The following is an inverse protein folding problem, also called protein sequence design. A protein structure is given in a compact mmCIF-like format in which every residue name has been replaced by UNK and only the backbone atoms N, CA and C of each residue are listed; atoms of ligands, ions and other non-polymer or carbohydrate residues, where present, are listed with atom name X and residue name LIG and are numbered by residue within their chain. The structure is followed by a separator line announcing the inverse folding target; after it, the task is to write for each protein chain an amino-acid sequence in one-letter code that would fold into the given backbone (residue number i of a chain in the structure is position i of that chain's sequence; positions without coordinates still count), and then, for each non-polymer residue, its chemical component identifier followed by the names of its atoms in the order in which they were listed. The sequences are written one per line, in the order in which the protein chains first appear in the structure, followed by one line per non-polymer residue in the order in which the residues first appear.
data_IF_643265468514
#
_entry.id   IF_643265468514
#
_cell.length_a   1.000
_cell.length_b   1.000
_cell.length_c   1.000
_cell.angle_alpha   90.00
_cell.angle_beta   90.00
_cell.angle_gamma   90.00
#
_symmetry.space_group_name_H-M   'P 1'
#
loop_
_entity.id
_entity.type
_entity.pdbx_description
1 polymer ?
#
# COMPACT_ATOMS: atom_id res chain seq x y z
N UNK A 1 21.92 6.11 -42.35
CA UNK A 1 20.69 7.12 -41.25
C UNK A 1 22.10 7.87 -40.16
N UNK A 2 21.90 8.62 -40.22
CA UNK A 2 22.20 9.33 -38.97
C UNK A 2 21.76 9.34 -37.72
N UNK A 3 22.30 8.52 -36.93
CA UNK A 3 21.40 8.15 -35.63
C UNK A 3 21.42 9.87 -34.95
N UNK A 4 20.17 9.89 -34.47
CA UNK A 4 19.48 11.18 -34.07
C UNK A 4 20.27 11.02 -32.47
N UNK A 5 20.70 12.55 -32.13
CA UNK A 5 21.43 12.54 -31.27
C UNK A 5 20.64 13.55 -30.33
N UNK A 6 19.66 12.76 -29.51
CA UNK A 6 19.07 13.17 -28.50
C UNK A 6 20.00 13.39 -26.98
N UNK A 7 19.55 14.62 -26.07
CA UNK A 7 19.75 14.83 -24.87
C UNK A 7 18.70 13.91 -24.18
N UNK A 8 19.40 13.00 -23.62
CA UNK A 8 18.60 11.95 -21.98
C UNK A 8 18.37 13.14 -20.59
N UNK A 9 18.62 14.13 -20.22
CA UNK A 9 18.55 14.69 -19.21
C UNK A 9 19.38 16.22 -19.77
N UNK A 10 18.09 17.28 -19.39
CA UNK A 10 18.57 18.36 -19.48
C UNK A 10 17.82 19.28 -18.19
N UNK A 11 19.21 19.72 -17.37
CA UNK A 11 18.43 20.38 -16.42
C UNK A 11 19.01 22.22 -16.67
N UNK A 12 17.82 22.87 -16.33
CA UNK A 12 17.34 24.52 -17.14
C UNK A 12 17.87 25.00 -15.76
N UNK A 13 19.07 25.02 -14.73
CA UNK A 13 19.46 25.61 -13.89
C UNK A 13 21.22 25.64 -14.13
N UNK A 14 21.72 26.93 -14.48
CA UNK A 14 23.47 26.95 -14.64
C UNK A 14 24.41 26.38 -13.71
N UNK A 15 24.45 24.81 -14.10
CA UNK A 15 25.24 23.95 -13.45
C UNK A 15 25.99 23.62 -14.12
N UNK A 16 27.53 23.29 -13.44
CA UNK A 16 28.46 22.63 -14.47
C UNK A 16 28.51 21.30 -14.09
N UNK A 17 27.94 20.35 -14.77
CA UNK A 17 28.57 18.84 -14.52
C UNK A 17 30.24 18.54 -14.83
N UNK A 18 30.39 17.54 -13.40
CA UNK A 18 31.91 17.54 -13.79
C UNK A 18 32.07 15.69 -13.40
N UNK A 19 31.05 14.90 -13.22
CA UNK A 19 31.56 13.69 -13.23
C UNK A 19 29.61 12.89 -13.47
N UNK A 20 29.81 11.96 -14.07
CA UNK A 20 28.81 11.02 -14.20
C UNK A 20 28.97 9.00 -14.09
N UNK A 21 27.76 8.42 -13.06
CA UNK A 21 27.98 7.62 -13.17
C UNK A 21 26.70 6.78 -13.08
N UNK A 22 26.91 5.68 -13.89
CA UNK A 22 25.48 5.01 -14.29
C UNK A 22 25.48 3.58 -14.25
N UNK A 23 24.20 3.54 -13.30
CA UNK A 23 23.58 2.14 -12.56
C UNK A 23 22.50 1.55 -13.52
N UNK A 24 22.49 0.52 -14.44
CA UNK A 24 21.58 0.12 -15.23
C UNK A 24 21.09 -1.72 -14.82
N UNK A 25 19.95 -2.10 -15.60
CA UNK A 25 19.15 -3.31 -15.46
C UNK A 25 18.62 -3.66 -16.70
N UNK A 26 18.02 -4.84 -17.19
CA UNK A 26 17.33 -4.68 -18.36
C UNK A 26 16.40 -3.99 -18.58
N UNK A 27 15.87 -3.55 -17.87
CA UNK A 27 14.67 -2.67 -17.27
C UNK A 27 14.44 -1.13 -17.16
N UNK A 28 15.77 -0.36 -16.62
CA UNK A 28 15.60 0.73 -16.78
C UNK A 28 17.19 1.41 -16.07
N UNK A 29 17.46 2.68 -16.33
CA UNK A 29 18.55 2.97 -16.17
C UNK A 29 19.20 4.25 -14.83
N UNK A 30 19.55 4.12 -14.31
CA UNK A 30 19.74 5.51 -13.17
C UNK A 30 21.10 5.91 -13.32
N UNK A 31 21.15 7.32 -13.34
CA UNK A 31 22.30 8.15 -13.34
C UNK A 31 22.51 9.19 -12.75
N UNK A 32 23.50 9.30 -12.14
CA UNK A 32 24.13 9.90 -11.18
C UNK A 32 25.17 10.90 -11.83
N UNK A 33 25.24 12.47 -11.29
CA UNK A 33 25.55 13.02 -12.01
C UNK A 33 26.18 13.98 -10.93
N UNK A 34 27.78 14.16 -11.06
CA UNK A 34 28.64 15.03 -10.20
C UNK A 34 28.36 16.82 -10.71
N UNK A 35 28.36 17.47 -9.77
CA UNK A 35 28.62 18.96 -10.30
C UNK A 35 29.51 20.03 -9.39
N UNK A 36 29.78 20.95 -9.99
CA UNK A 36 30.88 22.21 -9.16
C UNK A 36 30.63 23.45 -7.97
N UNK A 37 29.25 22.35 -7.56
CA UNK A 37 28.71 23.10 -6.71
C UNK A 37 29.00 21.98 -5.38
N UNK A 38 28.88 20.27 -5.62
CA UNK A 38 29.11 19.77 -4.63
C UNK A 38 28.30 19.00 -4.63
N UNK A 39 27.12 18.63 -5.29
CA UNK A 39 25.73 18.12 -5.47
C UNK A 39 26.10 17.18 -6.60
N UNK A 40 25.29 16.32 -6.20
CA UNK A 40 25.05 14.52 -6.64
C UNK A 40 23.64 14.75 -7.27
N UNK A 41 23.17 14.78 -8.26
CA UNK A 41 21.87 14.82 -8.96
C UNK A 41 21.49 13.13 -9.12
N UNK A 42 20.51 12.56 -8.94
CA UNK A 42 20.35 11.34 -9.01
C UNK A 42 18.86 11.63 -10.09
N UNK A 43 19.06 10.61 -11.82
CA UNK A 43 17.89 10.48 -11.72
C UNK A 43 17.68 9.43 -12.50
N UNK A 44 16.35 9.16 -13.12
CA UNK A 44 16.13 8.17 -13.72
C UNK A 44 15.05 8.14 -15.27
N UNK A 45 15.65 7.23 -15.98
CA UNK A 45 15.51 6.88 -17.53
C UNK A 45 13.55 6.56 -17.82
N UNK A 46 13.28 6.14 -16.96
CA UNK A 46 12.07 6.00 -17.04
C UNK A 46 11.03 6.82 -16.95
N UNK A 47 11.35 8.03 -16.01
CA UNK A 47 10.73 9.12 -15.37
C UNK A 47 11.21 10.40 -15.91
N UNK A 48 12.77 10.72 -16.47
CA UNK A 48 13.37 12.06 -16.74
C UNK A 48 12.87 12.96 -15.71
N UNK A 49 13.10 12.97 -14.89
CA UNK A 49 12.95 13.94 -13.71
C UNK A 49 13.79 13.50 -12.89
N UNK A 50 14.65 14.36 -12.12
CA UNK A 50 15.48 14.04 -10.86
C UNK A 50 14.44 13.53 -10.01
N UNK A 51 15.21 12.30 -9.36
CA UNK A 51 14.56 11.67 -8.35
C UNK A 51 15.12 12.03 -7.27
N UNK A 52 16.41 12.42 -6.88
CA UNK A 52 17.33 12.93 -5.64
C UNK A 52 18.35 13.96 -6.12
N UNK A 53 18.66 14.42 -5.20
CA UNK A 53 19.73 15.51 -4.89
C UNK A 53 20.51 15.72 -3.42
N UNK A 54 21.83 15.21 -3.86
CA UNK A 54 22.47 14.99 -2.06
C UNK A 54 24.09 16.01 -2.20
N UNK A 55 23.43 17.26 -1.71
CA UNK A 55 24.97 17.93 -1.68
C UNK A 55 25.57 17.49 -0.89
N UNK A 56 26.79 17.55 -1.00
CA UNK A 56 28.03 17.25 0.07
C UNK A 56 28.89 18.75 0.84
N UNK A 57 29.69 19.00 1.70
CA UNK A 57 30.32 20.38 2.27
C UNK A 57 31.26 20.89 0.75
N UNK A 58 31.90 19.59 0.37
CA UNK A 58 32.95 19.95 -0.83
C UNK A 58 32.53 21.03 -1.93
N UNK A 59 33.35 21.87 -2.74
CA UNK A 59 32.80 22.68 -3.83
C UNK A 59 32.19 21.61 -5.23
N UNK A 60 33.32 20.62 -5.68
CA UNK A 60 32.96 19.93 -6.57
C UNK A 60 32.86 18.16 -6.42
N UNK A 61 32.30 17.48 -7.08
CA UNK A 61 32.31 16.23 -7.69
C UNK A 61 33.34 16.36 -8.61
N UNK A 62 34.39 15.70 -8.45
CA UNK A 62 35.37 15.53 -9.42
C UNK A 62 35.36 13.13 -10.06
N UNK A 63 34.21 12.80 -8.96
CA UNK A 63 34.24 11.52 -10.20
C UNK A 63 33.55 10.46 -8.72
N UNK A 64 32.22 10.00 -9.91
CA UNK A 64 31.95 9.03 -8.91
C UNK A 64 31.52 7.60 -9.07
N UNK A 65 31.56 6.39 -8.32
CA UNK A 65 31.91 5.00 -8.60
C UNK A 65 30.88 4.44 -7.80
N UNK A 66 29.82 3.59 -8.55
CA UNK A 66 29.32 2.93 -8.18
C UNK A 66 30.05 1.10 -7.89
N UNK A 67 29.65 0.85 -6.76
CA UNK A 67 29.94 -0.65 -6.39
C UNK A 67 29.13 -1.46 -5.77
N UNK A 68 29.49 -2.63 -5.37
CA UNK A 68 27.90 -3.60 -5.34
C UNK A 68 26.59 -3.80 -6.32
N UNK A 69 26.85 -3.42 -7.41
CA UNK A 69 25.37 -3.42 -8.59
C UNK A 69 24.99 -4.63 -9.01
N UNK A 70 25.37 -5.58 -8.65
CA UNK A 70 24.81 -6.95 -9.38
C UNK A 70 23.78 -7.63 -8.37
N UNK A 71 22.66 -8.40 -8.85
CA UNK A 71 21.79 -7.64 -9.62
C UNK A 71 20.80 -6.29 -9.28
N UNK A 72 21.05 -6.12 -8.39
CA UNK A 72 19.65 -5.05 -7.85
C UNK A 72 20.59 -4.08 -7.11
N UNK A 73 19.74 -3.00 -6.89
CA UNK A 73 20.85 -1.79 -6.53
C UNK A 73 20.80 -1.55 -4.73
N UNK A 74 20.16 -3.34 -4.17
CA UNK A 74 20.52 -3.93 -2.95
C UNK A 74 22.15 -3.77 -2.62
N UNK A 75 22.10 -2.99 -1.35
CA UNK A 75 23.49 -3.08 -0.31
C UNK A 75 24.62 -2.09 -1.51
N UNK A 76 24.21 -1.32 -2.82
CA UNK A 76 24.97 -0.62 -3.17
C UNK A 76 25.30 0.93 -2.38
N UNK A 77 26.39 1.14 -3.04
CA UNK A 77 27.14 2.45 -2.34
C UNK A 77 27.74 2.88 -3.99
N UNK A 78 27.75 4.49 -3.59
CA UNK A 78 28.32 5.33 -4.54
C UNK A 78 29.07 5.61 -3.48
N UNK A 79 30.75 5.85 -4.40
CA UNK A 79 31.73 6.55 -3.61
C UNK A 79 31.98 7.77 -4.78
N UNK A 80 31.94 8.75 -3.97
CA UNK A 80 31.73 10.40 -4.26
C UNK A 80 33.39 11.00 -3.67
N UNK A 81 34.46 10.83 -4.65
CA UNK A 81 35.40 11.67 -4.82
C UNK A 81 35.16 12.89 -4.99
N UNK A 82 35.56 14.00 -4.09
CA UNK A 82 35.55 15.20 -3.85
C UNK A 82 37.12 16.11 -4.02
N UNK A 83 37.10 17.19 -3.88
CA UNK A 83 38.42 17.87 -4.08
C UNK A 83 39.67 17.55 -2.87
N UNK A 84 38.81 16.94 -1.89
CA UNK A 84 39.69 16.97 -0.66
C UNK A 84 39.11 15.43 0.30
N UNK A 85 38.12 14.49 -0.47
CA UNK A 85 37.64 13.70 0.48
C UNK A 85 36.80 12.61 -0.44
N UNK A 86 37.19 11.18 -0.43
CA UNK A 86 36.10 9.88 -0.51
C UNK A 86 34.96 9.64 0.08
N UNK A 87 33.85 9.75 0.06
CA UNK A 87 32.57 9.78 0.82
C UNK A 87 32.12 8.47 0.47
N UNK A 88 31.70 7.49 1.20
CA UNK A 88 31.30 6.36 0.71
C UNK A 88 29.66 6.23 1.17
N UNK A 89 28.67 6.84 -0.03
CA UNK A 89 27.31 6.42 0.45
C UNK A 89 26.45 5.85 0.10
N UNK A 90 25.80 4.96 1.24
CA UNK A 90 24.61 3.70 0.79
C UNK A 90 23.22 4.52 -0.30
N UNK A 91 23.31 3.63 -1.09
CA UNK A 91 22.16 4.04 -1.93
C UNK A 91 20.83 3.77 -1.71
N UNK A 92 20.82 2.88 -0.93
CA UNK A 92 19.11 2.26 0.04
C UNK A 92 19.29 1.53 1.16
N UNK A 93 18.68 1.62 2.37
CA UNK A 93 18.41 1.69 3.46
C UNK A 93 16.35 0.75 3.32
N UNK A 94 16.10 0.65 2.10
CA UNK A 94 14.70 0.38 1.76
C UNK A 94 13.95 -0.19 3.37
N UNK A 95 14.67 -1.37 3.34
CA UNK A 95 13.72 -1.97 4.38
C UNK A 95 13.29 -1.74 5.71
N UNK A 96 13.78 -0.58 6.11
CA UNK A 96 13.56 -0.12 7.32
C UNK A 96 12.21 0.97 7.30
N UNK A 97 11.77 0.70 6.00
CA UNK A 97 10.51 1.45 5.95
C UNK A 97 9.24 0.35 5.86
N UNK A 98 8.34 0.19 6.47
CA UNK A 98 7.43 -0.41 7.09
C UNK A 98 6.25 0.06 6.64
N UNK A 99 5.84 1.03 6.27
CA UNK A 99 4.74 1.42 5.56
C UNK A 99 5.10 2.24 3.31
N UNK A 100 4.04 2.10 2.63
CA UNK A 100 4.16 2.01 1.36
C UNK A 100 4.03 3.52 1.28
N UNK A 101 3.43 4.59 2.00
CA UNK A 101 3.61 5.95 2.17
C UNK A 101 4.68 6.42 2.17
N UNK A 102 5.84 5.99 3.63
CA UNK A 102 7.13 6.45 3.94
C UNK A 102 8.05 5.69 2.64
N UNK A 103 8.07 4.35 2.19
CA UNK A 103 8.07 3.84 1.18
C UNK A 103 9.05 4.74 -0.29
N UNK A 104 7.42 4.79 -0.71
CA UNK A 104 7.31 6.07 -1.65
C UNK A 104 8.01 7.83 -1.93
N UNK A 105 8.38 8.06 -0.40
CA UNK A 105 8.92 9.31 -0.51
C UNK A 105 10.45 8.99 -0.13
N UNK A 106 10.97 7.52 -0.07
CA UNK A 106 12.42 7.70 0.05
C UNK A 106 12.71 7.15 -1.56
N UNK A 107 14.12 7.78 -1.86
CA UNK A 107 14.69 7.70 -3.38
C UNK A 107 15.43 6.47 -3.07
N UNK A 108 15.38 5.63 -4.40
CA UNK A 108 16.17 4.53 -4.79
C UNK A 108 15.44 3.48 -4.05
N UNK A 109 14.11 3.51 -3.79
CA UNK A 109 13.43 2.70 -2.67
C UNK A 109 11.69 2.36 -3.75
N UNK A 110 11.45 1.15 -3.55
CA UNK A 110 10.31 1.04 -4.23
C UNK A 110 9.09 -0.19 -3.35
N UNK A 111 8.28 0.50 -3.53
CA UNK A 111 7.06 -0.50 -2.29
C UNK A 111 6.63 -1.71 -3.29
N UNK A 112 7.04 -2.84 -2.83
CA UNK A 112 6.57 -4.24 -3.44
C UNK A 112 5.38 -4.54 -2.85
N UNK A 113 4.04 -3.71 -3.32
CA UNK A 113 2.88 -4.19 -3.20
C UNK A 113 2.23 -5.44 -3.07
N UNK A 114 2.72 -6.71 -3.64
CA UNK A 114 2.48 -7.81 -3.76
C UNK A 114 3.36 -8.43 -2.21
N UNK A 115 4.12 -8.41 -2.07
CA UNK A 115 5.81 -8.38 -0.44
C UNK A 115 4.63 -7.72 0.60
N UNK A 116 4.16 -6.40 0.38
CA UNK A 116 3.94 -5.43 1.29
C UNK A 116 5.31 -5.05 2.17
N UNK A 117 6.43 -4.72 1.15
CA UNK A 117 7.48 -4.53 1.97
C UNK A 117 8.28 -3.37 0.85
N UNK A 118 8.93 -2.85 1.68
CA UNK A 118 9.88 -1.64 0.82
C UNK A 118 11.18 -2.66 0.29
N UNK A 119 11.82 -2.18 -0.85
CA UNK A 119 12.54 -3.15 -1.76
C UNK A 119 13.31 -1.81 -2.33
N UNK A 120 15.38 -1.91 -2.26
CA UNK A 120 15.72 -1.79 -3.00
C UNK A 120 14.89 -1.46 -4.83
N UNK A 121 15.55 -0.37 -5.66
CA UNK A 121 14.93 -0.54 -6.85
C UNK A 121 15.86 -1.29 -7.64
N UNK A 122 14.85 -1.99 -8.63
CA UNK A 122 14.85 -3.44 -8.79
C UNK A 122 14.45 -5.21 -8.34
N UNK A 123 14.55 -4.75 -7.22
CA UNK A 123 14.96 -6.09 -6.35
C UNK A 123 12.84 -6.55 -6.78
N UNK A 124 12.24 -5.84 -6.89
CA UNK A 124 11.10 -6.33 -7.30
C UNK A 124 10.71 -6.92 -8.61
N UNK A 125 10.58 -8.20 -8.75
CA UNK A 125 10.24 -8.79 -10.19
C UNK A 125 9.36 -8.20 -11.00
N UNK A 126 7.95 -8.64 -10.45
CA UNK A 126 6.51 -8.16 -10.95
C UNK A 126 6.17 -6.63 -11.19
N UNK A 127 6.80 -5.35 -10.65
CA UNK A 127 6.15 -4.69 -10.72
C UNK A 127 6.98 -3.62 -11.64
N UNK A 128 8.37 -4.09 -12.13
CA UNK A 128 8.85 -3.16 -12.59
C UNK A 128 8.32 -3.23 -14.31
N UNK A 129 7.18 -4.08 -14.66
CA UNK A 129 6.80 -3.93 -15.82
C UNK A 129 5.36 -3.23 -16.14
N UNK A 130 4.60 -2.16 -14.93
CA UNK A 130 3.44 -1.32 -14.83
C UNK A 130 4.38 0.01 -15.25
N UNK A 131 4.41 0.40 -15.98
CA UNK A 131 4.63 2.00 -16.42
C UNK A 131 4.29 2.95 -15.73
N UNK A 132 3.11 2.97 -14.88
CA UNK A 132 2.66 3.77 -13.99
C UNK A 132 2.67 3.37 -12.54
N UNK A 133 3.70 4.24 -12.22
CA UNK A 133 4.01 4.23 -10.69
C UNK A 133 3.06 5.01 -9.92
N UNK A 134 1.98 5.57 -10.51
CA UNK A 134 1.13 6.80 -9.17
C UNK A 134 0.31 6.17 -8.42
N UNK A 135 0.06 4.45 -8.60
CA UNK A 135 -0.38 3.74 -7.34
C UNK A 135 -0.13 2.76 -7.02
N UNK A 136 1.25 2.73 -6.19
CA UNK A 136 2.17 1.77 -5.83
C UNK A 136 1.36 1.38 -4.24
N UNK A 137 0.68 2.29 -3.70
CA UNK A 137 -0.13 1.82 -2.49
C UNK A 137 -1.31 1.05 -2.55
N UNK A 138 -1.51 -0.74 -1.71
CA UNK A 138 -2.27 -1.27 -2.00
C UNK A 138 -3.23 -0.77 -0.83
N UNK A 139 -4.82 -0.11 -0.89
CA UNK A 139 -5.46 -0.01 0.11
C UNK A 139 -6.60 -0.38 -0.21
N UNK A 140 -8.14 -0.79 1.22
CA UNK A 140 -8.86 -0.96 0.40
C UNK A 140 -9.76 -0.47 0.27
N UNK A 141 -10.06 0.58 -1.04
CA UNK A 141 -10.68 0.23 -2.19
C UNK A 141 -12.82 0.59 -1.44
N UNK A 142 -13.27 -0.68 -1.25
CA UNK A 142 -13.93 -1.02 -0.81
C UNK A 142 -14.48 -2.28 0.08
N UNK A 143 -15.78 -1.97 0.74
CA UNK A 143 -15.65 -3.40 1.59
C UNK A 143 -17.63 -3.43 1.65
N UNK A 144 -18.13 -4.76 0.96
CA UNK A 144 -19.49 -5.23 1.12
C UNK A 144 -20.44 -6.13 1.65
N UNK A 145 -21.40 -6.03 2.51
CA UNK A 145 -21.18 -4.71 3.05
C UNK A 145 -20.23 -4.00 4.13
N UNK A 146 -20.76 -2.51 4.03
CA UNK A 146 -20.07 -1.68 5.25
C UNK A 146 -20.58 -1.66 6.72
N UNK A 147 -21.95 -2.12 6.35
CA UNK A 147 -22.36 -2.73 7.95
C UNK A 147 -23.25 -3.24 8.16
N UNK A 148 -23.22 -4.47 9.12
CA UNK A 148 -23.19 -5.99 9.49
C UNK A 148 -24.32 -5.76 10.71
N UNK A 149 -25.61 -6.07 10.65
CA UNK A 149 -26.11 -6.81 11.59
C UNK A 149 -25.83 -7.96 12.73
N UNK A 150 -25.73 -8.14 14.06
CA UNK A 150 -25.76 -9.05 15.10
C UNK A 150 -26.01 -10.19 15.21
N UNK A 151 -27.41 -10.07 14.28
CA UNK A 151 -28.67 -10.99 14.25
C UNK A 151 -28.54 -11.60 12.91
N UNK A 152 -27.71 -11.57 12.02
CA UNK A 152 -27.03 -12.21 10.47
C UNK A 152 -25.90 -13.09 10.98
N UNK A 153 -26.07 -14.70 10.68
CA UNK A 153 -25.13 -15.48 10.70
C UNK A 153 -24.25 -15.76 9.60
N UNK A 154 -22.94 -15.97 9.35
CA UNK A 154 -22.58 -16.26 7.66
C UNK A 154 -22.38 -15.38 7.44
N UNK A 155 -21.80 -14.07 7.07
CA UNK A 155 -21.71 -12.78 6.69
C UNK A 155 -20.80 -13.37 6.13
N UNK A 156 -20.82 -12.80 4.21
CA UNK A 156 -19.58 -13.20 3.51
C UNK A 156 -19.25 -11.34 3.28
N UNK A 157 -18.23 -10.43 3.65
CA UNK A 157 -17.86 -9.16 3.51
C UNK A 157 -16.28 -9.83 2.27
N UNK A 158 -17.14 -9.16 1.02
CA UNK A 158 -16.42 -8.20 -0.17
C UNK A 158 -15.52 -7.32 0.03
N UNK A 159 -14.13 -7.79 0.29
CA UNK A 159 -12.95 -6.29 0.31
C UNK A 159 -12.45 -6.23 -0.89
N UNK A 160 -12.07 -5.03 -1.70
CA UNK A 160 -11.50 -5.06 -2.85
C UNK A 160 -10.94 -4.01 -2.88
N UNK A 161 -9.34 -3.94 -3.54
CA UNK A 161 -8.33 -3.53 -3.45
C UNK A 161 -8.32 -2.28 -4.56
N UNK A 162 -7.60 -1.43 -4.59
CA UNK A 162 -6.92 -0.47 -5.63
C UNK A 162 -6.64 -1.30 -6.36
N UNK A 163 -5.38 -2.07 -5.57
CA UNK A 163 -4.55 -2.65 -6.75
C UNK A 163 -4.74 -4.46 -6.77
N UNK A 164 -4.80 -5.49 -7.36
CA UNK A 164 -4.92 -6.60 -7.03
C UNK A 164 -3.94 -7.49 -6.69
N UNK A 165 -4.37 -8.40 -5.54
CA UNK A 165 -3.64 -8.81 -4.37
C UNK A 165 -3.27 -10.27 -5.12
N UNK A 166 -2.14 -10.80 -4.89
CA UNK A 166 -1.91 -12.24 -5.18
C UNK A 166 -2.69 -13.32 -5.12
N UNK A 167 -3.23 -14.50 -5.61
CA UNK A 167 -4.08 -15.20 -6.32
C UNK A 167 -4.22 -16.39 -5.31
N UNK A 168 -2.67 -16.46 -4.29
CA UNK A 168 -2.39 -17.83 -3.56
C UNK A 168 -3.51 -17.34 -2.18
N UNK A 169 -4.72 -18.08 -2.07
CA UNK A 169 -5.74 -17.96 -1.10
C UNK A 169 -5.27 -18.41 -0.16
N UNK A 170 -3.71 -19.21 0.16
CA UNK A 170 -3.57 -19.43 1.69
C UNK A 170 -2.78 -18.61 2.31
N UNK A 171 -2.18 -17.32 1.67
CA UNK A 171 -0.82 -16.71 2.04
C UNK A 171 -1.81 -15.22 2.45
N UNK A 172 -3.27 -14.58 3.34
CA UNK A 172 -4.00 -13.86 3.08
C UNK A 172 -4.65 -14.36 4.35
N UNK A 173 -5.08 -13.41 5.66
CA UNK A 173 -5.75 -12.97 6.84
C UNK A 173 -6.83 -12.19 6.81
N UNK A 174 -8.11 -12.19 7.22
CA UNK A 174 -8.84 -11.23 7.89
C UNK A 174 -8.54 -11.03 9.02
N UNK A 175 -8.55 -9.51 9.74
CA UNK A 175 -8.36 -9.36 11.19
C UNK A 175 -9.45 -8.34 11.87
N UNK A 176 -10.35 -8.50 12.75
CA UNK A 176 -10.93 -7.71 13.06
C UNK A 176 -10.61 -7.52 14.23
N UNK A 177 -10.62 -6.48 14.46
CA UNK A 177 -10.07 -5.45 16.28
C UNK A 177 -11.22 -4.84 16.51
N UNK A 178 -11.58 -4.86 17.62
CA UNK A 178 -12.95 -4.70 18.52
C UNK A 178 -12.15 -3.16 19.40
N UNK A 179 -13.06 -1.93 19.41
CA UNK A 179 -12.51 -0.43 20.23
C UNK A 179 -12.42 -1.14 21.78
N UNK A 180 -11.67 -2.20 22.31
CA UNK A 180 -11.34 -3.05 23.45
C UNK A 180 -10.07 -2.83 22.97
N UNK A 181 -9.21 -2.86 22.01
CA UNK A 181 -8.41 -3.63 21.57
C UNK A 181 -7.53 -4.50 22.07
N UNK A 182 -8.30 -5.33 22.83
CA UNK A 182 -8.19 -6.84 23.54
C UNK A 182 -8.76 -8.14 23.11
N UNK A 183 -9.64 -7.84 21.60
CA UNK A 183 -9.85 -8.94 21.34
C UNK A 183 -9.78 -8.60 19.90
N UNK A 184 -8.74 -9.36 19.33
CA UNK A 184 -8.65 -9.62 17.56
C UNK A 184 -8.95 -11.24 17.51
N UNK A 185 -9.91 -10.95 16.06
CA UNK A 185 -10.72 -12.20 15.68
C UNK A 185 -10.25 -12.29 14.67
N UNK A 186 -9.25 -13.30 13.71
CA UNK A 186 -8.60 -13.76 12.44
C UNK A 186 -9.14 -15.04 12.22
N UNK A 187 -9.68 -14.42 10.71
CA UNK A 187 -10.12 -16.19 9.69
C UNK A 187 -9.45 -16.00 8.65
N UNK A 188 -9.19 -17.04 8.25
CA UNK A 188 -8.53 -17.41 6.77
C UNK A 188 -9.52 -16.36 5.66
N UNK A 189 -8.72 -15.26 5.08
CA UNK A 189 -9.45 -14.62 3.73
C UNK A 189 -9.22 -16.03 2.64
N UNK A 190 -10.17 -15.83 1.45
CA UNK A 190 -10.61 -16.51 0.48
C UNK A 190 -10.81 -15.46 -0.66
N UNK A 191 -9.90 -15.76 -1.67
CA UNK A 191 -9.41 -15.00 -2.89
C UNK A 191 -10.33 -15.46 -4.14
N UNK A 192 -11.15 -14.61 -4.63
CA UNK A 192 -11.76 -15.08 -6.18
C UNK A 192 -11.71 -13.70 -6.92
N UNK A 193 -11.25 -13.67 -7.51
CA UNK A 193 -11.47 -12.52 -8.94
C UNK A 193 -11.08 -11.11 -8.48
N UNK A 194 -9.63 -10.90 -7.55
CA UNK A 194 -9.37 -9.63 -6.84
C UNK A 194 -10.31 -9.24 -5.92
N UNK A 195 -11.02 -10.15 -5.52
CA UNK A 195 -12.19 -10.11 -4.02
C UNK A 195 -11.63 -11.08 -2.86
N UNK A 196 -11.37 -9.96 -1.89
CA UNK A 196 -10.89 -10.46 -0.76
C UNK A 196 -12.29 -11.04 0.16
N UNK A 197 -12.34 -12.77 0.17
CA UNK A 197 -13.86 -12.44 0.87
C UNK A 197 -13.17 -12.98 2.47
N UNK A 198 -14.00 -12.23 3.72
CA UNK A 198 -14.21 -12.33 4.85
C UNK A 198 -15.08 -12.65 5.63
N UNK A 199 -15.03 -13.64 6.79
CA UNK A 199 -16.03 -14.03 7.36
C UNK A 199 -15.64 -13.24 8.67
N UNK A 200 -16.61 -12.42 8.98
CA UNK A 200 -16.66 -12.01 10.33
C UNK A 200 -16.57 -12.73 11.75
N UNK A 201 -16.91 -12.43 12.86
CA UNK A 201 -17.12 -13.33 14.59
C UNK A 201 -18.36 -13.41 14.24
N UNK A 202 -19.22 -14.40 14.45
CA UNK A 202 -19.94 -14.27 15.52
C UNK A 202 -20.61 -13.42 16.89
N UNK A 203 -20.67 -12.46 17.46
CA UNK A 203 -21.04 -11.09 17.92
C UNK A 203 -22.04 -11.56 18.77
N UNK A 204 -22.15 -12.52 20.20
CA UNK A 204 -22.73 -12.30 21.37
C UNK A 204 -22.61 -11.36 22.06
N UNK A 205 -23.83 -10.84 22.94
CA UNK A 205 -23.93 -10.34 24.32
C UNK A 205 -23.48 -8.98 24.09
N UNK A 206 -23.65 -8.23 23.21
CA UNK A 206 -23.14 -6.98 22.98
C UNK A 206 -24.01 -5.93 23.16
N UNK A 207 -23.65 -4.90 24.36
CA UNK A 207 -24.54 -4.61 24.92
C UNK A 207 -24.95 -2.54 24.47
N UNK A 208 -23.78 -2.03 23.49
CA UNK A 208 -24.17 -1.24 22.83
C UNK A 208 -24.99 -0.93 21.52
N UNK A 209 -25.88 -0.29 20.72
CA UNK A 209 -26.12 -0.22 19.63
C UNK A 209 -25.29 -0.18 18.52
N UNK A 210 -24.37 0.11 17.96
CA UNK A 210 -23.11 0.46 17.54
C UNK A 210 -21.77 -0.19 17.96
N UNK A 211 -21.32 -0.85 17.00
CA UNK A 211 -20.03 -1.12 17.22
C UNK A 211 -18.82 -0.84 16.19
N UNK A 212 -17.16 -0.02 16.49
CA UNK A 212 -16.87 0.32 15.19
C UNK A 212 -15.83 -1.22 15.14
N UNK A 213 -15.71 -1.79 14.10
CA UNK A 213 -14.23 -2.36 13.98
C UNK A 213 -13.76 -2.32 13.13
N UNK A 214 -12.38 -2.73 13.11
CA UNK A 214 -11.40 -2.39 11.82
C UNK A 214 -11.03 -3.79 11.38
N UNK A 215 -11.32 -3.91 10.19
CA UNK A 215 -11.35 -4.85 9.41
C UNK A 215 -9.54 -4.95 8.89
N UNK A 216 -8.69 -5.71 9.42
CA UNK A 216 -7.82 -5.56 8.44
C UNK A 216 -7.50 -6.84 7.33
N UNK A 217 -6.48 -6.66 6.37
CA UNK A 217 -6.30 -7.78 5.71
C UNK A 217 -4.62 -8.10 6.08
N UNK A 218 -4.50 -9.39 6.76
CA UNK A 218 -2.85 -9.58 7.01
C UNK A 218 -2.40 -10.65 6.30
N UNK A 219 -0.88 -10.82 6.19
CA UNK A 219 -0.34 -12.27 5.69
C UNK A 219 -0.14 -12.65 6.37
N UNK A 220 -0.39 -14.30 6.23
CA UNK A 220 -0.53 -15.68 7.05
C UNK A 220 1.14 -15.81 7.79
N UNK A 221 1.82 -15.23 7.07
CA UNK A 221 3.14 -15.86 7.33
C UNK A 221 4.04 -14.34 8.22
N UNK A 222 3.49 -13.37 8.22
CA UNK A 222 4.41 -11.94 8.78
C UNK A 222 3.24 -11.04 9.57
N UNK A 223 3.63 -9.86 10.14
CA UNK A 223 3.31 -8.88 10.70
C UNK A 223 3.18 -8.13 9.66
N UNK A 224 2.63 -8.31 8.59
CA UNK A 224 2.69 -7.78 7.55
C UNK A 224 1.01 -7.18 7.22
N UNK A 225 0.44 -5.78 7.15
CA UNK A 225 -0.72 -5.32 7.02
C UNK A 225 -1.11 -5.02 5.39
N UNK A 226 -2.19 -5.09 4.80
CA UNK A 226 -1.79 -4.86 3.39
C UNK A 226 -3.28 -3.83 3.09
N UNK A 227 -3.94 -3.13 3.99
CA UNK A 227 -4.87 -2.69 4.43
C UNK A 227 -6.25 -2.50 5.09
N UNK A 228 -6.74 -1.60 5.55
CA UNK A 228 -7.63 -1.47 7.04
C UNK A 228 -9.27 -0.79 6.53
N UNK A 229 -9.70 -1.42 7.11
CA UNK A 229 -11.29 -0.06 7.25
C UNK A 229 -11.74 -0.51 7.92
N UNK A 230 -13.04 0.52 8.53
CA UNK A 230 -13.37 0.66 9.55
C UNK A 230 -14.92 0.44 9.00
N UNK A 231 -15.69 -0.87 9.72
CA UNK A 231 -16.88 -1.61 9.99
C UNK A 231 -17.68 -1.21 11.09
N UNK A 232 -18.81 -1.25 10.72
CA UNK A 232 -19.61 -0.81 11.86
C UNK A 232 -20.82 -2.09 11.97
N UNK A 233 -20.94 -2.54 12.91
CA UNK A 233 -22.04 -3.54 13.51
C UNK A 233 -22.38 -3.38 14.42
N UNK A 234 -24.02 -3.74 13.96
CA UNK A 234 -25.32 -3.17 14.79
C UNK A 234 -25.83 -4.17 15.19
N UNK A 235 -26.04 -3.70 16.61
CA UNK A 235 -27.49 -4.60 17.52
C UNK A 235 -28.58 -3.37 17.56
N UNK A 236 -29.71 -3.80 16.31
CA UNK A 236 -30.81 -3.01 16.75
C UNK A 236 -31.47 -3.00 17.92
N UNK A 237 -31.62 -4.07 18.62
CA UNK A 237 -32.39 -4.31 19.81
C UNK A 237 -31.77 -3.38 20.80
N UNK A 238 -30.67 -2.56 21.22
CA UNK A 238 -29.86 -1.74 21.71
C UNK A 238 -29.90 -0.20 21.45
N UNK A 239 -31.05 -0.13 20.38
CA UNK A 239 -31.72 1.40 20.15
C UNK A 239 -32.66 1.87 21.19
N UNK A 240 -32.66 2.83 21.86
CA UNK A 240 -33.23 3.14 22.86
C UNK A 240 -34.61 4.28 22.29
N UNK A 241 -34.07 5.05 21.34
CA UNK A 241 -35.14 5.91 20.28
C UNK A 241 -35.94 5.24 18.80
N UNK A 242 -36.82 5.57 18.35
CA UNK A 242 -36.77 5.58 17.20
C UNK A 242 -36.37 6.50 16.25
N UNK A 243 -35.44 7.32 16.49
CA UNK A 243 -35.03 8.24 16.12
C UNK A 243 -33.64 7.84 15.44
N UNK A 244 -32.89 6.81 16.42
CA UNK A 244 -31.51 6.37 16.45
C UNK A 244 -31.94 4.92 15.86
N UNK A 245 -33.10 4.40 15.62
CA UNK A 245 -33.16 3.02 14.99
C UNK A 245 -33.27 3.36 13.43
N UNK A 246 -34.27 4.36 13.60
CA UNK A 246 -34.34 4.68 11.94
C UNK A 246 -33.93 5.22 10.79
N UNK A 247 -32.33 5.64 11.83
CA UNK A 247 -31.08 5.97 11.13
C UNK A 247 -30.18 5.15 9.98
N UNK A 248 -30.65 3.72 10.55
CA UNK A 248 -30.20 2.10 9.69
C UNK A 248 -31.60 1.72 9.39
N UNK A 249 -32.40 2.57 8.92
CA UNK A 249 -33.88 2.14 8.49
C UNK A 249 -33.91 0.70 7.15
N UNK A 250 -32.60 0.86 6.68
CA UNK A 250 -31.98 -0.73 5.94
C UNK A 250 -31.87 -1.88 6.43
N UNK A 251 -31.88 -1.69 8.00
CA UNK A 251 -31.41 -3.00 8.34
C UNK A 251 -32.78 -3.17 9.86
N UNK A 252 -32.31 -2.16 10.05
CA UNK A 252 -33.77 -2.22 11.62
C UNK A 252 -34.64 -1.54 11.22
N UNK A 253 -35.92 -2.12 12.14
CA UNK A 253 -37.37 -1.06 12.05
C UNK A 253 -37.86 -1.41 13.30
N UNK A 254 -38.32 0.25 13.29
CA UNK A 254 -38.76 0.71 15.20
C UNK A 254 -40.34 -0.07 14.92
N UNK A 255 -40.54 -0.91 16.18
CA UNK A 255 -41.89 -1.37 16.11
C UNK A 255 -42.53 -0.52 17.15
N UNK A 256 -43.60 0.36 16.71
CA UNK A 256 -44.46 1.03 17.64
C UNK A 256 -45.09 0.75 18.36
N UNK A 257 -46.05 -0.76 18.51
CA UNK A 257 -46.40 -1.94 19.66
C UNK A 257 -45.73 -2.17 20.64
N UNK A 258 -44.56 -2.33 20.34
CA UNK A 258 -43.55 -3.07 21.21
C UNK A 258 -43.00 -2.00 22.22
N UNK A 259 -42.65 -0.72 21.66
CA UNK A 259 -41.77 0.61 21.70
C UNK A 259 -40.31 -0.27 21.76
N UNK A 260 -40.04 -0.90 20.47
CA UNK A 260 -38.58 -1.35 20.70
C UNK A 260 -37.98 -1.76 18.84
N UNK A 261 -36.61 -1.40 18.91
CA UNK A 261 -36.09 -1.26 17.70
C UNK A 261 -35.73 -2.84 16.96
N UNK A 262 -36.11 -3.60 16.42
CA UNK A 262 -35.74 -5.11 16.27
C UNK A 262 -35.05 -4.90 14.42
N UNK A 263 -33.91 -6.31 14.53
CA UNK A 263 -34.00 -6.38 13.08
C UNK A 263 -34.47 -6.48 11.97
N UNK A 264 -34.55 -6.20 10.78
CA UNK A 264 -35.62 -6.09 9.85
C UNK A 264 -34.81 -7.28 8.48
N UNK A 265 -35.04 -8.37 8.13
CA UNK A 265 -34.44 -8.84 6.74
C UNK A 265 -34.90 -8.38 5.47
N UNK A 266 -33.99 -7.31 5.03
CA UNK A 266 -34.38 -7.34 3.77
C UNK A 266 -34.15 -8.36 2.51
N UNK A 267 -34.79 -8.88 1.99
CA UNK A 267 -34.88 -9.68 0.94
C UNK A 267 -33.90 -9.30 -0.25
N UNK A 268 -33.67 -7.82 -0.36
CA UNK A 268 -32.77 -7.48 -1.26
C UNK A 268 -31.10 -7.87 -1.58
N UNK A 269 -30.46 -8.23 -0.20
CA UNK A 269 -29.10 -8.61 0.18
C UNK A 269 -29.04 -10.26 -0.63
N UNK A 270 -30.36 -11.30 -0.88
CA UNK A 270 -30.45 -12.42 -0.81
C UNK A 270 -30.27 -12.75 -2.15
N UNK A 271 -30.27 -12.01 -3.26
CA UNK A 271 -30.81 -12.30 -4.72
C UNK A 271 -29.38 -11.87 -5.37
N UNK A 272 -28.76 -11.69 -4.86
CA UNK A 272 -27.14 -11.32 -5.88
C UNK A 272 -26.39 -13.72 -6.12
N UNK A 273 -26.60 -14.12 -5.17
CA UNK A 273 -26.67 -15.08 -5.69
C UNK A 273 -26.83 -16.44 -6.59
N UNK A 274 -28.02 -16.05 -6.84
CA UNK A 274 -28.68 -16.73 -7.96
C UNK A 274 -28.75 -15.85 -9.06
N UNK A 275 -27.91 -15.76 -10.01
CA UNK A 275 -27.55 -15.51 -11.48
C UNK A 275 -26.43 -16.26 -12.14
N UNK A 276 -26.67 -16.96 -12.02
CA UNK A 276 -25.70 -17.95 -13.34
C UNK A 276 -26.50 -18.41 -14.43
N UNK A 277 -25.83 -18.01 -15.79
CA UNK A 277 -25.58 -17.86 -16.65
C UNK A 277 -25.11 -17.55 -17.58
#
# INVERSE_FOLDING_TARGET
SIEEIEPIIELYDRVNFTAIEIGSNEKDTIIFIGDDNGTVHTFQTSNTNEIYKQSFQSKIIVDLKLINTIPTLKDAKLIVLTENQIIKQNLSTCEQYTTCNECSTIPLCHWCSRENRCTATFECEYENQRTNRINMCAYIEQVIPQTITLNVLNIELQVMFNVPLRSDTNEYMCGFTFKNGEQLYRTNASLSHNIVKCFPPILNNMNQAIYNVVLSIEHVKGNVTFGSYSLIFLNCSNFASCSSCTLYSNLCLWNRETVKCIFQQNDRFLLSNNQSL
#
